data_IF_634734244678
#
_entry.id   IF_634734244678
#
_cell.length_a   1.000
_cell.length_b   1.000
_cell.length_c   1.000
_cell.angle_alpha   90.00
_cell.angle_beta   90.00
_cell.angle_gamma   90.00
#
_symmetry.space_group_name_H-M   'P 1'
#
loop_
_entity.id
_entity.type
_entity.pdbx_description
1 polymer ?
#
# COMPACT_ATOMS: atom_id res chain seq x y z
N UNK A 1 -33.42 -6.74 4.79
CA UNK A 1 -32.06 -7.19 3.91
C UNK A 1 -31.80 -8.57 4.42
N UNK A 2 -31.77 -9.16 3.29
CA UNK A 2 -31.57 -10.43 3.89
C UNK A 2 -30.17 -11.10 3.89
N UNK A 3 -29.09 -10.86 5.13
CA UNK A 3 -27.76 -10.96 5.11
C UNK A 3 -27.93 -12.28 4.36
N UNK A 4 -26.95 -12.48 3.17
CA UNK A 4 -25.77 -13.54 2.77
C UNK A 4 -24.83 -13.17 2.43
N UNK A 5 -24.04 -14.40 1.76
CA UNK A 5 -22.43 -14.38 1.80
C UNK A 5 -21.96 -13.19 0.52
N UNK A 6 -22.37 -12.46 -0.41
CA UNK A 6 -22.40 -11.31 -0.99
C UNK A 6 -22.21 -9.87 -0.26
N UNK A 7 -23.58 -10.21 0.62
CA UNK A 7 -23.26 -8.95 1.73
C UNK A 7 -22.33 -8.70 2.84
N UNK A 8 -22.22 -9.97 3.07
CA UNK A 8 -21.25 -10.46 4.00
C UNK A 8 -19.63 -10.19 3.60
N UNK A 9 -19.36 -10.21 1.83
CA UNK A 9 -17.85 -10.30 1.67
C UNK A 9 -18.05 -8.98 0.99
N UNK A 10 -19.14 -8.04 0.79
CA UNK A 10 -18.76 -6.72 0.40
C UNK A 10 -18.07 -5.94 1.49
N UNK A 11 -18.97 -6.01 2.58
CA UNK A 11 -18.44 -5.86 3.91
C UNK A 11 -17.17 -5.71 4.30
N UNK A 12 -17.11 -6.96 4.26
CA UNK A 12 -15.35 -7.66 4.87
C UNK A 12 -14.30 -6.95 3.89
N UNK A 13 -14.70 -7.12 2.57
CA UNK A 13 -13.76 -5.88 2.00
C UNK A 13 -13.69 -4.99 1.92
N UNK A 14 -15.13 -3.93 2.47
CA UNK A 14 -14.96 -2.51 2.41
C UNK A 14 -13.82 -2.14 3.83
N UNK A 15 -14.33 -2.98 4.83
CA UNK A 15 -13.88 -2.83 6.41
C UNK A 15 -12.13 -3.10 5.97
N UNK A 16 -11.95 -3.99 5.51
CA UNK A 16 -10.54 -4.26 5.36
C UNK A 16 -9.69 -3.06 4.06
N UNK A 17 -10.39 -2.26 3.65
CA UNK A 17 -9.57 -0.71 3.27
C UNK A 17 -9.04 -0.25 4.76
N UNK A 18 -10.04 -0.21 5.88
CA UNK A 18 -9.60 0.91 6.67
C UNK A 18 -8.16 0.69 7.58
N UNK A 19 -7.91 -0.59 8.18
CA UNK A 19 -6.24 -0.81 8.50
C UNK A 19 -5.19 -0.89 7.72
N UNK A 20 -5.91 -1.01 6.33
CA UNK A 20 -4.50 -0.99 4.84
C UNK A 20 -4.30 0.40 4.83
N UNK A 21 -4.92 1.43 4.84
CA UNK A 21 -4.86 2.48 4.65
C UNK A 21 -4.65 3.03 5.82
N UNK A 22 -4.38 2.61 6.99
CA UNK A 22 -3.66 3.18 8.20
C UNK A 22 -2.24 2.83 8.27
N UNK A 23 -2.42 1.50 7.45
CA UNK A 23 -0.97 0.87 7.44
C UNK A 23 0.19 1.53 6.50
N UNK A 24 -0.51 2.02 5.01
CA UNK A 24 0.38 2.70 4.04
C UNK A 24 0.35 4.52 4.35
N UNK A 25 -0.60 4.66 5.03
CA UNK A 25 -0.10 6.42 5.68
C UNK A 25 0.88 6.07 6.50
N UNK A 26 0.84 5.29 7.65
CA UNK A 26 1.84 5.15 8.84
C UNK A 26 3.39 4.67 8.23
N UNK A 27 3.53 4.28 7.45
CA UNK A 27 4.45 4.27 6.71
C UNK A 27 4.96 5.17 6.12
N UNK A 28 3.96 6.03 5.04
CA UNK A 28 4.80 7.48 4.46
C UNK A 28 4.76 8.28 5.24
N UNK A 29 4.05 8.58 6.28
CA UNK A 29 4.31 9.86 7.87
C UNK A 29 5.53 8.98 8.58
N UNK A 30 6.25 7.54 9.28
CA UNK A 30 7.47 7.06 8.79
C UNK A 30 8.91 7.60 8.66
N UNK A 31 8.42 7.96 7.21
CA UNK A 31 9.33 8.00 5.99
C UNK A 31 9.37 9.67 6.11
N UNK A 32 8.27 10.46 6.38
CA UNK A 32 8.38 11.84 5.53
C UNK A 32 8.67 12.77 7.12
N UNK A 33 8.41 12.60 8.01
CA UNK A 33 8.57 13.34 9.03
C UNK A 33 9.11 12.49 10.15
N UNK A 34 9.24 11.20 10.35
CA UNK A 34 9.87 10.73 11.60
C UNK A 34 11.52 10.38 10.74
N UNK A 35 11.88 11.06 9.33
CA UNK A 35 13.14 10.46 9.11
C UNK A 35 13.75 9.35 9.24
N UNK A 36 12.45 8.07 9.52
CA UNK A 36 13.09 6.93 9.28
C UNK A 36 12.91 5.90 8.78
N UNK A 37 14.10 5.69 8.02
CA UNK A 37 14.28 4.79 6.49
C UNK A 37 14.37 3.21 6.91
N UNK A 38 14.18 2.87 7.84
CA UNK A 38 13.94 1.30 8.23
C UNK A 38 12.90 0.49 7.54
N UNK A 39 11.49 0.99 7.24
CA UNK A 39 11.10 0.41 5.98
C UNK A 39 10.72 0.61 4.22
N UNK A 40 12.16 1.76 4.16
CA UNK A 40 12.37 1.69 2.75
C UNK A 40 12.53 0.60 2.13
N UNK A 41 12.22 0.21 0.58
CA UNK A 41 12.11 -0.89 -0.10
C UNK A 41 12.35 -1.94 0.41
N UNK A 42 11.79 -2.69 1.32
CA UNK A 42 12.12 -3.44 2.21
C UNK A 42 12.16 -5.32 1.60
N UNK A 43 13.17 -5.96 1.26
CA UNK A 43 13.50 -6.80 0.87
C UNK A 43 13.86 -8.07 2.21
N UNK A 44 12.73 -9.03 2.18
CA UNK A 44 13.14 -10.06 3.38
C UNK A 44 13.46 -9.80 4.44
N UNK A 45 12.95 -8.45 5.35
CA UNK A 45 13.21 -7.88 5.91
C UNK A 45 13.84 -6.91 6.32
N UNK A 46 15.23 -6.61 5.77
CA UNK A 46 15.73 -5.63 5.56
C UNK A 46 15.72 -4.69 4.38
N UNK A 47 16.28 -3.21 4.97
CA UNK A 47 16.49 -2.10 3.88
C UNK A 47 18.00 -2.04 3.41
N UNK A 48 17.72 -0.94 1.66
CA UNK A 48 18.74 -1.17 0.97
C UNK A 48 20.18 -0.79 1.58
N UNK A 49 21.59 -0.37 1.03
CA UNK A 49 22.70 -0.15 1.64
C UNK A 49 22.18 1.47 1.69
N UNK A 50 21.43 2.42 1.00
CA UNK A 50 21.08 3.76 0.91
C UNK A 50 19.74 3.96 0.71
N UNK A 51 19.16 3.50 1.97
CA UNK A 51 17.43 3.48 2.35
C UNK A 51 17.29 4.99 1.78
N UNK A 52 18.37 6.52 2.33
CA UNK A 52 17.37 7.51 1.57
C UNK A 52 17.20 8.37 0.85
N UNK A 53 18.09 7.36 -0.82
CA UNK A 53 18.02 7.20 -1.73
C UNK A 53 16.52 6.63 -2.52
N UNK A 54 16.19 5.59 -2.01
CA UNK A 54 15.06 5.36 -2.16
C UNK A 54 13.60 5.87 -1.41
N UNK A 55 13.88 6.44 -0.56
CA UNK A 55 12.42 7.25 0.64
C UNK A 55 11.74 7.90 -0.03
N UNK A 56 12.18 8.62 -1.09
CA UNK A 56 10.49 9.21 -1.62
C UNK A 56 9.99 8.33 -2.77
N UNK A 57 10.71 7.55 -3.13
CA UNK A 57 9.44 6.47 -3.91
C UNK A 57 8.66 5.75 -2.94
N UNK A 58 9.26 5.01 -1.78
CA UNK A 58 8.61 4.39 -0.90
C UNK A 58 7.40 5.10 -0.62
N UNK A 59 7.78 6.31 -0.14
CA UNK A 59 6.83 7.50 0.58
C UNK A 59 5.81 7.77 -0.57
N UNK A 60 6.10 7.83 -1.99
CA UNK A 60 5.04 8.00 -3.02
C UNK A 60 3.96 6.65 -3.01
N UNK A 61 4.55 5.64 -3.12
CA UNK A 61 4.08 4.42 -3.29
C UNK A 61 2.84 4.15 -2.12
N UNK A 62 3.33 4.19 -0.86
CA UNK A 62 2.46 4.14 0.13
C UNK A 62 1.29 5.26 0.89
N UNK A 63 2.04 6.82 0.08
CA UNK A 63 1.29 7.79 0.19
C UNK A 63 -0.40 7.89 -0.56
N UNK A 64 0.25 7.50 -2.33
CA UNK A 64 -0.77 7.51 -3.19
C UNK A 64 -1.63 6.32 -2.71
N UNK A 65 -1.27 5.08 -2.49
CA UNK A 65 -2.18 4.02 -2.18
C UNK A 65 -2.99 4.06 -1.18
N UNK A 66 -2.59 5.02 0.13
CA UNK A 66 -3.19 5.37 1.14
C UNK A 66 -4.54 5.76 0.51
N UNK A 67 -3.65 7.11 0.26
CA UNK A 67 -5.08 8.76 -0.26
C UNK A 67 -6.02 8.15 -1.22
N UNK A 68 -5.69 7.05 -2.46
CA UNK A 68 -6.75 6.19 -3.22
C UNK A 68 -7.95 5.24 -2.14
N UNK A 69 -7.00 4.26 -1.22
CA UNK A 69 -7.84 3.70 -0.26
C UNK A 69 -9.22 4.65 0.25
N UNK A 70 -8.07 5.60 1.70
CA UNK A 70 -9.15 6.88 1.77
C UNK A 70 -10.39 7.56 0.75
N UNK A 71 -10.09 7.87 -0.23
CA UNK A 71 -10.82 8.31 -1.48
C UNK A 71 -12.09 7.16 -1.54
N UNK A 72 -11.99 6.09 -1.69
CA UNK A 72 -12.63 4.72 -2.03
C UNK A 72 -13.85 4.89 -0.86
N UNK A 73 -12.58 4.97 0.64
CA UNK A 73 -13.91 4.35 1.57
C UNK A 73 -14.88 5.55 1.76
N UNK A 74 -14.66 7.04 1.54
CA UNK A 74 -15.18 8.38 1.67
C UNK A 74 -16.24 8.22 0.73
N UNK A 75 -15.98 7.87 -0.46
CA UNK A 75 -16.77 7.08 -1.60
C UNK A 75 -18.19 6.46 -1.56
N UNK A 76 -17.22 5.24 -0.98
CA UNK A 76 -18.58 4.17 -0.59
C UNK A 76 -19.60 5.72 0.61
N UNK A 77 -19.00 5.94 1.06
CA UNK A 77 -19.76 6.13 2.71
C UNK A 77 -20.53 7.27 2.53
N UNK A 78 -20.06 8.12 1.62
CA UNK A 78 -21.04 9.57 1.29
C UNK A 78 -21.63 10.09 0.15
N UNK A 79 -21.10 8.93 -1.04
CA UNK A 79 -21.48 9.16 -2.41
C UNK A 79 -22.18 8.00 -2.97
N UNK A 80 -22.29 6.52 -1.87
CA UNK A 80 -22.91 5.33 -2.69
C UNK A 80 -21.86 4.48 -3.67
N UNK A 81 -20.57 4.95 -4.01
CA UNK A 81 -20.13 4.33 -4.88
C UNK A 81 -20.32 3.01 -5.16
N UNK A 82 -20.47 2.80 -6.45
CA UNK A 82 -21.11 1.66 -6.84
C UNK A 82 -19.64 0.68 -6.90
N UNK A 83 -20.76 -0.86 -6.50
CA UNK A 83 -19.60 -1.82 -6.37
C UNK A 83 -18.78 -2.41 -7.12
N UNK A 84 -18.65 -2.50 -8.69
CA UNK A 84 -17.65 -2.40 -9.43
C UNK A 84 -16.90 -1.78 -9.30
N UNK A 85 -17.30 -0.63 -8.96
CA UNK A 85 -16.43 0.97 -9.31
C UNK A 85 -15.55 0.96 -8.12
N UNK A 86 -16.02 0.85 -6.97
CA UNK A 86 -14.64 0.90 -6.01
C UNK A 86 -14.21 -0.40 -5.51
N UNK A 87 -14.82 -1.72 -6.06
CA UNK A 87 -13.66 -2.70 -5.87
C UNK A 87 -12.44 -2.25 -7.01
N UNK A 88 -12.34 -2.82 -8.19
CA UNK A 88 -11.99 -2.25 -9.64
C UNK A 88 -10.90 -1.48 -9.27
N UNK A 89 -11.34 -0.12 -8.49
CA UNK A 89 -10.60 1.41 -7.79
C UNK A 89 -9.49 0.62 -6.45
N UNK A 90 -9.98 -0.06 -5.78
CA UNK A 90 -9.40 -0.61 -4.89
C UNK A 90 -8.47 -1.89 -5.17
N UNK A 91 -8.83 -2.95 -6.18
CA UNK A 91 -8.44 -4.07 -6.18
C UNK A 91 -7.19 -3.67 -7.00
N UNK A 92 -7.21 -2.86 -8.28
CA UNK A 92 -6.32 -2.25 -9.13
C UNK A 92 -4.94 -1.43 -7.93
N UNK A 93 -5.62 -0.64 -7.08
CA UNK A 93 -4.56 0.26 -6.48
C UNK A 93 -3.73 -1.11 -5.05
N UNK A 94 -4.39 -2.21 -4.76
CA UNK A 94 -4.07 -2.87 -3.80
C UNK A 94 -2.70 -3.39 -4.95
N UNK A 95 -2.93 -4.26 -6.49
CA UNK A 95 -1.94 -4.87 -7.07
C UNK A 95 -0.74 -3.75 -7.69
N UNK A 96 -1.15 -2.53 -8.10
CA UNK A 96 -0.35 -1.63 -8.15
C UNK A 96 0.74 -1.10 -7.37
N UNK A 97 0.13 -1.50 -6.08
CA UNK A 97 1.25 -0.88 -4.79
C UNK A 97 1.53 -2.33 -4.25
N UNK A 98 1.70 -3.39 -4.92
CA UNK A 98 2.33 -4.64 -4.53
C UNK A 98 3.29 -4.75 -5.23
N UNK A 99 2.96 -4.73 -6.60
CA UNK A 99 4.03 -4.57 -7.60
C UNK A 99 5.32 -3.56 -7.74
N UNK A 100 4.85 -2.73 -7.48
CA UNK A 100 5.75 -0.85 -7.36
C UNK A 100 6.35 -1.43 -5.85
N UNK A 101 5.76 -2.09 -4.94
CA UNK A 101 7.03 -2.12 -3.73
C UNK A 101 7.92 -3.28 -4.15
N UNK A 102 7.53 -4.41 -4.82
CA UNK A 102 8.53 -5.66 -4.89
C UNK A 102 9.40 -5.37 -6.23
N UNK A 103 9.02 -3.99 -7.42
CA UNK A 103 9.86 -3.69 -7.83
C UNK A 103 11.45 -3.00 -7.64
N UNK A 104 10.16 -1.51 -6.57
CA UNK A 104 11.68 -1.05 -6.18
C UNK A 104 11.90 -1.76 -5.08
N UNK A 105 11.78 -2.85 -4.45
CA UNK A 105 12.91 -3.68 -3.38
C UNK A 105 14.06 -4.25 -4.17
N UNK A 106 13.62 -4.52 -5.60
CA UNK A 106 14.38 -5.35 -6.26
C UNK A 106 15.90 -4.13 -6.93
N UNK A 107 15.42 -3.04 -7.14
CA UNK A 107 15.97 -2.39 -7.93
C UNK A 107 16.80 -1.56 -6.76
N UNK A 108 16.19 -0.77 -5.60
CA UNK A 108 16.72 -1.05 -4.20
C UNK A 108 18.12 -1.68 -4.13
N UNK A 109 18.05 -3.10 -3.52
CA UNK A 109 19.12 -3.84 -3.18
C UNK A 109 19.97 -4.42 -4.38
N UNK A 110 19.64 -3.76 -5.25
CA UNK A 110 20.43 -4.15 -6.85
C UNK A 110 20.36 -5.77 -7.18
N UNK A 111 20.85 -6.40 -8.60
CA UNK A 111 20.30 -7.72 -8.98
C UNK A 111 21.80 -8.43 -9.36
N UNK A 112 23.15 -7.53 -8.30
CA UNK A 112 24.17 -8.07 -8.36
C UNK A 112 24.60 -9.38 -7.31
N UNK A 113 25.59 -10.32 -7.85
CA UNK A 113 25.76 -11.27 -6.88
C UNK A 113 26.02 -10.96 -5.70
N UNK A 114 25.34 -12.17 -4.77
CA UNK A 114 25.99 -12.00 -3.58
C UNK A 114 27.29 -12.21 -3.09
N UNK A 115 27.96 -11.16 -2.53
CA UNK A 115 29.24 -11.32 -2.25
C UNK A 115 29.07 -12.07 -1.07
N UNK A 116 29.46 -13.56 -1.41
CA UNK A 116 29.80 -14.63 -0.35
C UNK A 116 31.39 -13.90 0.38
N UNK A 117 29.97 -13.84 1.94
CA UNK A 117 31.18 -13.61 2.64
C UNK A 117 31.60 -14.87 3.47
#
# INVERSE_FOLDING_TARGET
MVFDVSVAMTWLLYLALFPMAFFWFRRAWRILIKRDFSEVAIKRGQSPADPARWAPYTMAINGVAGATAVFVIIGVALAGLPYETWTAIAGTTIWSKFLLDFALSRHAHGLGPRTRA
#
